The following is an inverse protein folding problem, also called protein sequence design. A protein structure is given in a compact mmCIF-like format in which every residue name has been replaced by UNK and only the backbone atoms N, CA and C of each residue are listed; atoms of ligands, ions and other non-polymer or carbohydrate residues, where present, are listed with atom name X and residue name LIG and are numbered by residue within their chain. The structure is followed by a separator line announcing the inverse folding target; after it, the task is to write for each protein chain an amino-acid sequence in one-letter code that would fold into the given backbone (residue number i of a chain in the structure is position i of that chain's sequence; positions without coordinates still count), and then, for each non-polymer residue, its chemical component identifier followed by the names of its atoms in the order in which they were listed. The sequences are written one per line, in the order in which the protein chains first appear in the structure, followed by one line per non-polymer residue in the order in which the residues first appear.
data_IF_047422600005
#
_entry.id   IF_047422600005
#
_cell.length_a   1.000
_cell.length_b   1.000
_cell.length_c   1.000
_cell.angle_alpha   90.00
_cell.angle_beta   90.00
_cell.angle_gamma   90.00
#
_symmetry.space_group_name_H-M   'P 1'
#
loop_
_entity.id
_entity.type
_entity.pdbx_description
1 polymer ?
#
# COMPACT_ATOMS: atom_id res chain seq x y z
N UNK A 1 -5.09 28.20 -23.86
CA UNK A 1 -5.48 27.87 -22.43
C UNK A 1 -6.85 27.44 -22.01
N UNK A 2 -7.46 28.06 -23.01
CA UNK A 2 -9.40 27.25 -22.54
C UNK A 2 -9.66 25.69 -22.92
N UNK A 3 -8.48 25.46 -24.22
CA UNK A 3 -9.27 24.06 -24.78
C UNK A 3 -8.66 23.49 -23.46
N UNK A 4 -7.58 23.32 -22.97
CA UNK A 4 -6.96 22.40 -22.18
C UNK A 4 -8.04 22.40 -20.95
N UNK A 5 -8.48 23.52 -20.12
CA UNK A 5 -9.10 24.10 -19.25
C UNK A 5 -10.45 23.30 -19.61
N UNK A 6 -11.29 23.34 -20.41
CA UNK A 6 -12.21 22.87 -21.24
C UNK A 6 -12.43 20.74 -21.30
N UNK A 7 -10.91 20.39 -21.70
CA UNK A 7 -10.72 18.94 -21.90
C UNK A 7 -10.72 18.78 -20.32
N UNK A 8 -10.44 19.20 -19.67
CA UNK A 8 -10.15 18.89 -17.92
C UNK A 8 -11.41 18.73 -16.77
N UNK A 9 -12.44 19.96 -17.62
CA UNK A 9 -13.55 19.95 -16.91
C UNK A 9 -14.71 19.09 -17.21
N UNK A 10 -14.15 18.07 -18.89
CA UNK A 10 -15.06 17.32 -19.06
C UNK A 10 -14.52 15.90 -18.55
N UNK A 11 -13.27 15.70 -18.26
CA UNK A 11 -12.32 14.39 -18.04
C UNK A 11 -13.04 14.56 -16.06
N UNK A 12 -12.83 15.87 -15.37
CA UNK A 12 -12.86 15.47 -14.07
C UNK A 12 -14.76 15.75 -13.74
N UNK A 13 -15.22 15.76 -14.54
CA UNK A 13 -17.40 16.28 -14.76
C UNK A 13 -17.08 16.90 -13.49
N UNK A 14 -16.36 18.49 -13.14
CA UNK A 14 -16.55 19.46 -12.32
C UNK A 14 -17.37 20.55 -12.39
N UNK A 15 -17.67 20.95 -11.57
CA UNK A 15 -19.04 21.97 -11.65
C UNK A 15 -18.07 23.54 -12.09
N UNK A 16 -18.75 24.52 -12.70
CA UNK A 16 -17.89 25.57 -12.27
C UNK A 16 -17.42 26.27 -10.92
N UNK A 17 -16.90 26.26 -10.45
CA UNK A 17 -16.45 26.79 -9.22
C UNK A 17 -15.47 25.42 -7.87
N UNK A 18 -16.10 24.12 -8.71
CA UNK A 18 -15.31 22.57 -8.38
C UNK A 18 -13.74 22.82 -8.97
N UNK A 19 -13.50 23.15 -9.30
CA UNK A 19 -12.24 23.21 -10.87
C UNK A 19 -10.86 23.36 -9.87
N UNK A 20 -10.83 24.18 -9.64
CA UNK A 20 -9.62 24.89 -9.20
C UNK A 20 -9.44 23.88 -7.58
N UNK A 21 -10.53 23.28 -6.80
CA UNK A 21 -10.74 22.39 -5.76
C UNK A 21 -9.83 21.11 -6.51
N UNK A 22 -10.49 20.67 -7.59
CA UNK A 22 -10.54 19.64 -7.68
C UNK A 22 -8.84 19.43 -8.85
N UNK A 23 -8.26 20.61 -9.05
CA UNK A 23 -6.87 20.46 -9.25
C UNK A 23 -6.09 20.61 -8.36
N UNK A 24 -6.23 21.29 -7.71
CA UNK A 24 -5.34 21.14 -6.38
C UNK A 24 -5.44 19.90 -5.38
N UNK A 25 -6.51 19.08 -5.18
CA UNK A 25 -6.93 17.77 -4.74
C UNK A 25 -6.07 16.45 -5.86
N UNK A 26 -5.99 16.99 -6.89
CA UNK A 26 -5.46 16.17 -7.76
C UNK A 26 -3.90 16.09 -7.80
N UNK A 27 -3.18 17.28 -7.78
CA UNK A 27 -1.90 18.19 -7.81
C UNK A 27 -1.31 17.63 -6.61
N UNK A 28 -1.91 17.90 -5.26
CA UNK A 28 -1.65 17.20 -3.98
C UNK A 28 -1.90 15.45 -3.65
N UNK A 29 -2.66 14.81 -4.62
CA UNK A 29 -2.82 13.28 -4.59
C UNK A 29 -1.21 13.07 -4.88
N UNK A 30 -1.10 14.00 -6.29
CA UNK A 30 0.75 13.00 -7.32
C UNK A 30 1.46 13.69 -6.55
N UNK A 31 1.99 15.16 -5.73
CA UNK A 31 2.69 15.33 -5.29
C UNK A 31 3.18 14.27 -4.13
N UNK A 32 2.19 14.07 -3.86
CA UNK A 32 2.11 13.11 -2.50
C UNK A 32 2.59 11.75 -2.73
N UNK A 33 1.57 11.19 -3.49
CA UNK A 33 2.38 9.49 -4.06
C UNK A 33 3.58 10.11 -4.53
N UNK A 34 4.42 10.37 -5.09
CA UNK A 34 5.49 10.95 -6.35
C UNK A 34 6.08 10.86 -4.62
N UNK A 35 6.58 11.73 -3.92
CA UNK A 35 7.19 11.73 -3.01
C UNK A 35 7.23 10.84 -2.07
N UNK A 36 5.80 9.52 -1.94
CA UNK A 36 6.33 7.98 -1.22
C UNK A 36 6.61 7.40 -1.92
N UNK A 37 6.41 7.13 -3.57
CA UNK A 37 6.94 6.86 -4.70
C UNK A 37 8.52 6.50 -4.81
N UNK A 38 9.47 8.00 -4.55
CA UNK A 38 10.74 8.11 -4.30
C UNK A 38 11.33 6.86 -3.15
N UNK A 39 10.68 7.49 -2.32
CA UNK A 39 11.01 6.75 -0.72
C UNK A 39 11.03 5.01 -0.45
N UNK A 40 9.84 4.63 -1.26
CA UNK A 40 9.51 2.96 -1.62
C UNK A 40 10.86 2.09 -1.69
N UNK A 41 11.39 2.38 -2.78
CA UNK A 41 12.99 2.09 -3.08
C UNK A 41 13.93 2.03 -2.29
N UNK A 42 14.01 3.15 -1.41
CA UNK A 42 14.94 3.55 -0.81
C UNK A 42 14.97 2.69 0.44
N UNK A 43 13.72 2.29 0.59
CA UNK A 43 12.91 1.67 2.40
C UNK A 43 13.68 0.02 1.79
N UNK A 44 13.78 -0.23 0.69
CA UNK A 44 13.79 -2.22 0.44
C UNK A 44 15.06 -1.87 0.02
N UNK A 45 16.07 -1.07 -0.50
CA UNK A 45 17.38 -0.81 0.10
C UNK A 45 18.45 -0.24 1.50
N UNK A 46 17.50 0.08 2.38
CA UNK A 46 17.58 0.56 3.33
C UNK A 46 17.73 -0.76 4.17
N UNK A 47 16.63 -1.86 3.62
CA UNK A 47 16.28 -2.85 4.78
C UNK A 47 17.50 -4.05 4.39
N UNK A 48 18.07 -4.09 3.21
CA UNK A 48 19.38 -4.34 2.38
C UNK A 48 20.73 -3.78 3.14
N UNK A 49 21.12 -2.29 3.63
CA UNK A 49 22.14 -2.17 4.12
C UNK A 49 21.85 -1.62 5.98
N UNK A 50 20.85 -2.81 6.32
CA UNK A 50 20.49 -2.80 7.47
C UNK A 50 20.85 -3.97 8.03
N UNK A 51 21.11 -5.09 7.20
CA UNK A 51 21.23 -6.35 7.31
C UNK A 51 20.23 -7.20 6.66
N UNK A 52 20.10 -7.92 5.69
CA UNK A 52 19.20 -8.80 5.31
C UNK A 52 18.45 -9.66 6.11
N UNK A 53 19.91 -10.25 7.21
CA UNK A 53 19.60 -11.13 8.03
C UNK A 53 18.60 -10.72 9.44
N UNK A 54 18.79 -9.80 9.16
CA UNK A 54 17.55 -8.52 10.24
C UNK A 54 15.91 -8.15 9.84
N UNK A 55 15.97 -8.31 8.76
CA UNK A 55 14.35 -8.33 7.94
C UNK A 55 13.49 -8.80 8.53
N UNK A 56 13.38 -10.26 9.14
CA UNK A 56 12.20 -10.70 10.30
C UNK A 56 12.38 -9.57 11.40
N UNK A 57 13.19 -9.17 12.30
CA UNK A 57 13.06 -8.18 13.17
C UNK A 57 12.51 -6.66 12.53
N UNK A 58 12.80 -6.28 11.53
CA UNK A 58 12.26 -4.84 11.16
C UNK A 58 10.53 -5.05 10.47
N UNK A 59 10.05 -6.21 10.17
CA UNK A 59 9.24 -6.84 10.23
C UNK A 59 8.47 -6.45 11.40
N UNK A 60 9.31 -7.46 12.54
CA UNK A 60 8.23 -7.17 13.65
C UNK A 60 8.84 -5.95 14.36
N UNK A 61 9.54 -5.29 14.46
CA UNK A 61 9.47 -3.71 14.89
C UNK A 61 8.38 -2.89 14.07
N UNK A 62 8.31 -3.07 12.72
CA UNK A 62 7.38 -2.36 12.08
C UNK A 62 5.78 -2.48 12.63
N UNK A 63 5.69 -4.02 12.78
CA UNK A 63 4.45 -4.65 13.31
C UNK A 63 3.92 -3.48 14.61
N UNK A 64 5.10 -3.87 15.65
CA UNK A 64 4.94 -3.31 17.02
C UNK A 64 5.06 -1.77 16.96
N UNK A 65 5.42 -1.06 15.85
CA UNK A 65 5.11 0.18 15.64
C UNK A 65 3.75 0.76 15.35
N UNK A 66 2.75 0.14 14.04
CA UNK A 66 1.71 0.71 14.15
C UNK A 66 1.00 0.10 15.22
N UNK A 67 1.08 -1.26 15.66
CA UNK A 67 -0.03 -1.20 17.11
C UNK A 67 0.20 -0.21 18.03
N UNK A 68 1.02 0.52 18.13
CA UNK A 68 1.30 1.73 18.75
C UNK A 68 0.83 2.73 18.68
N UNK A 69 1.25 2.50 17.28
CA UNK A 69 1.16 4.53 16.35
C UNK A 69 -0.18 4.42 16.03
N UNK A 70 -1.13 3.54 15.44
CA UNK A 70 -2.24 3.74 15.42
C UNK A 70 -3.62 4.09 16.20
N UNK A 71 -3.42 3.58 17.43
CA UNK A 71 -4.25 3.96 18.38
C UNK A 71 -3.99 5.45 18.48
N UNK A 72 -2.79 5.69 18.98
CA UNK A 72 -2.35 6.82 19.43
C UNK A 72 -2.53 8.26 17.98
N UNK A 73 -2.75 8.14 17.04
CA UNK A 73 -3.00 8.84 15.81
C UNK A 73 -5.06 8.60 16.11
N UNK A 74 -5.44 7.46 16.05
CA UNK A 74 -6.96 7.77 16.27
C UNK A 74 -7.08 8.86 17.45
N UNK A 75 -6.63 8.48 18.62
CA UNK A 75 -6.75 9.33 19.01
C UNK A 75 -6.00 11.39 19.29
N UNK A 76 -5.63 11.12 18.51
CA UNK A 76 -5.03 12.67 17.68
C UNK A 76 -6.21 13.24 16.98
N UNK A 77 -6.42 12.67 16.13
CA UNK A 77 -7.45 12.81 15.02
C UNK A 77 -8.89 12.83 15.50
N UNK A 78 -9.62 12.44 16.79
CA UNK A 78 -10.83 12.25 17.67
C UNK A 78 -10.15 13.90 18.16
N UNK A 79 -9.53 14.65 18.46
CA UNK A 79 -9.58 15.55 19.66
C UNK A 79 -9.16 17.06 18.71
N UNK A 80 -8.15 16.65 17.65
CA UNK A 80 -7.59 18.18 16.61
C UNK A 80 -8.65 17.53 15.14
N UNK A 81 -8.76 19.13 14.64
CA UNK A 81 -9.68 19.31 13.61
C UNK A 81 -8.64 18.84 12.25
N UNK A 82 -9.15 18.12 11.61
CA UNK A 82 -8.34 17.31 9.97
C UNK A 82 -7.65 18.48 9.57
N UNK A 83 -8.10 19.69 9.51
CA UNK A 83 -7.79 20.81 8.77
C UNK A 83 -6.75 21.17 9.12
N UNK A 84 -6.50 21.57 10.56
CA UNK A 84 -4.99 21.82 11.37
C UNK A 84 -4.31 20.23 11.52
N UNK A 85 -4.40 19.23 11.61
CA UNK A 85 -3.78 18.13 11.75
C UNK A 85 -2.84 17.73 10.52
N UNK A 86 -3.54 17.73 9.29
CA UNK A 86 -3.11 17.13 8.29
C UNK A 86 -1.98 17.91 7.80
N UNK A 87 -1.57 19.45 7.71
CA UNK A 87 -0.56 20.32 7.08
C UNK A 87 0.71 20.24 8.41
N UNK A 88 0.61 19.70 9.92
CA UNK A 88 1.00 19.82 10.86
C UNK A 88 1.87 18.14 10.78
N UNK A 89 1.16 17.29 10.50
CA UNK A 89 1.76 15.75 9.90
C UNK A 89 2.28 15.60 8.68
N UNK A 90 2.47 16.71 7.63
CA UNK A 90 3.05 16.99 6.92
C UNK A 90 4.16 17.56 7.14
N UNK A 91 4.11 18.84 7.96
CA UNK A 91 5.42 19.54 8.23
C UNK A 91 6.47 18.60 9.35
N UNK A 92 5.71 17.39 9.84
CA UNK A 92 6.53 16.34 10.87
C UNK A 92 6.85 15.69 9.71
N UNK A 93 6.37 14.71 9.18
CA UNK A 93 7.33 14.18 8.03
C UNK A 93 8.66 14.76 7.05
N UNK A 94 8.26 15.94 6.86
CA UNK A 94 9.49 16.36 5.96
C UNK A 94 10.71 17.03 7.12
N UNK A 95 10.02 17.21 8.24
CA UNK A 95 11.33 17.09 8.98
C UNK A 95 12.18 16.04 9.69
N UNK A 96 11.29 14.97 9.51
CA UNK A 96 12.04 13.68 9.99
C UNK A 96 12.91 13.46 8.85
N UNK A 97 12.49 13.50 7.32
CA UNK A 97 13.54 13.11 6.01
C UNK A 97 14.34 14.07 5.84
N UNK A 98 14.10 15.27 6.58
CA UNK A 98 15.68 16.56 6.66
C UNK A 98 16.65 15.80 7.51
N UNK A 99 15.88 15.29 8.94
CA UNK A 99 16.82 14.29 9.42
C UNK A 99 17.39 13.11 9.38
N UNK A 100 16.73 12.56 8.60
CA UNK A 100 17.40 11.23 7.80
C UNK A 100 18.74 11.80 7.00
N UNK A 101 18.16 12.84 5.88
CA UNK A 101 18.68 13.12 4.96
C UNK A 101 20.34 13.02 5.64
N UNK A 102 20.35 14.35 6.75
CA UNK A 102 21.44 14.70 7.38
C UNK A 102 22.20 13.45 7.93
N UNK A 103 21.50 12.41 8.38
CA UNK A 103 22.54 11.41 9.22
C UNK A 103 23.04 10.25 8.15
N UNK A 104 22.38 10.31 7.24
CA UNK A 104 22.86 9.10 5.82
C UNK A 104 23.70 10.28 4.89
N UNK A 105 24.26 11.77 5.39
CA UNK A 105 24.87 12.23 4.55
C UNK A 105 26.55 12.58 5.22
N UNK A 106 26.12 12.32 6.83
CA UNK A 106 27.35 12.30 7.65
C UNK A 106 27.70 10.87 8.11
N UNK A 107 26.98 10.15 7.33
CA UNK A 107 27.32 8.20 7.65
C UNK A 107 27.49 8.51 9.23
N UNK A 108 26.35 8.78 9.84
CA UNK A 108 26.00 8.05 11.42
C UNK A 108 25.64 6.88 11.32
N UNK A 109 25.49 5.66 11.85
CA UNK A 109 25.23 4.54 12.47
C UNK A 109 24.64 4.25 11.41
N UNK A 110 25.67 3.97 10.23
CA UNK A 110 24.81 3.34 8.52
C UNK A 110 23.84 2.54 8.96
N UNK A 111 24.05 1.15 9.50
CA UNK A 111 22.74 -0.25 9.78
C UNK A 111 22.34 0.55 10.33
N UNK A 112 22.28 1.08 11.62
CA UNK A 112 21.35 1.49 12.44
C UNK A 112 19.70 2.43 12.01
N UNK A 113 20.39 3.53 11.10
CA UNK A 113 19.42 4.44 10.95
C UNK A 113 18.98 3.57 9.68
N UNK A 114 19.09 3.08 8.48
CA UNK A 114 18.53 2.00 7.76
C UNK A 114 17.61 1.65 8.28
N UNK A 115 17.64 0.76 9.23
CA UNK A 115 16.93 0.08 10.15
C UNK A 115 15.73 0.66 10.64
N UNK A 116 16.26 2.26 11.29
CA UNK A 116 15.12 2.98 11.18
C UNK A 116 14.26 3.62 10.22
N UNK A 117 14.71 4.14 9.45
CA UNK A 117 14.02 4.53 8.22
C UNK A 117 13.30 3.50 7.27
N UNK A 118 13.58 2.01 7.52
CA UNK A 118 13.07 1.42 6.68
C UNK A 118 11.35 1.17 7.84
N UNK A 119 11.42 1.16 9.43
CA UNK A 119 10.10 1.03 10.17
C UNK A 119 9.28 2.33 9.77
N UNK A 120 10.38 3.75 9.87
CA UNK A 120 9.71 4.59 9.64
C UNK A 120 8.88 5.44 8.36
N UNK A 121 9.52 4.66 6.99
CA UNK A 121 8.82 4.74 5.80
C UNK A 121 7.42 4.16 6.10
N UNK A 122 7.66 2.54 6.13
CA UNK A 122 6.23 1.58 6.30
C UNK A 122 5.22 2.15 7.06
N UNK A 123 5.66 2.53 8.43
CA UNK A 123 4.70 3.73 9.22
C UNK A 123 4.12 5.12 8.83
N UNK A 124 4.66 5.88 7.74
CA UNK A 124 4.38 7.28 7.38
C UNK A 124 3.49 6.55 6.11
N UNK A 125 4.06 5.41 5.54
CA UNK A 125 2.89 4.96 4.30
C UNK A 125 1.65 5.24 4.67
N UNK A 126 1.25 4.71 6.07
CA UNK A 126 0.04 4.22 6.12
C UNK A 126 -0.56 5.32 6.72
N UNK A 127 0.09 6.54 7.36
CA UNK A 127 -0.46 7.85 7.75
C UNK A 127 -0.66 8.39 7.01
N UNK A 128 0.10 8.86 5.74
CA UNK A 128 0.27 9.82 4.52
C UNK A 128 -1.11 9.79 3.73
N UNK A 129 -1.36 8.52 3.35
CA UNK A 129 -2.34 8.86 2.39
C UNK A 129 -3.64 8.85 3.21
N UNK A 130 -3.79 8.00 4.20
CA UNK A 130 -4.92 8.16 5.17
C UNK A 130 -5.52 9.23 5.59
N UNK A 131 -4.36 10.23 6.10
CA UNK A 131 -4.90 11.78 6.38
C UNK A 131 -5.14 12.69 5.17
N UNK A 132 -4.67 11.90 4.00
CA UNK A 132 -4.96 13.17 2.27
C UNK A 132 -6.66 12.86 2.21
N UNK A 133 -7.09 11.19 2.23
CA UNK A 133 -8.42 10.77 1.49
C UNK A 133 -8.94 11.42 3.18
N UNK A 134 -8.77 11.42 4.03
CA UNK A 134 -9.19 11.76 5.48
C UNK A 134 -10.19 13.38 5.29
N UNK A 135 -8.68 14.15 4.68
CA UNK A 135 -8.93 15.51 4.69
C UNK A 135 -9.85 15.50 3.29
N UNK A 136 -10.02 15.19 2.38
CA UNK A 136 -10.98 14.76 1.39
C UNK A 136 -12.47 14.84 1.20
N UNK A 137 -12.55 13.57 2.22
CA UNK A 137 -13.65 13.75 3.08
C UNK A 137 -14.65 14.64 4.07
N UNK A 138 -13.91 15.14 4.01
CA UNK A 138 -14.52 16.59 5.08
C UNK A 138 -14.18 17.99 3.96
N UNK A 139 -13.48 17.80 3.08
CA UNK A 139 -13.93 18.87 2.00
C UNK A 139 -14.54 18.64 0.83
N UNK A 140 -15.39 17.79 0.38
CA UNK A 140 -16.15 17.33 -0.74
C UNK A 140 -17.63 17.43 -0.13
N UNK A 141 -18.40 17.33 -0.07
CA UNK A 141 -19.58 16.93 -0.44
C UNK A 141 -20.10 15.52 -0.73
N UNK A 142 -20.84 14.31 -0.58
CA UNK A 142 -20.97 12.76 -1.01
C UNK A 142 -21.59 13.20 -2.62
N UNK A 143 -21.65 13.77 -2.93
CA UNK A 143 -22.50 13.95 -4.37
C UNK A 143 -21.17 14.50 -5.22
N UNK A 144 -20.18 15.20 -4.59
CA UNK A 144 -19.09 16.05 -5.49
C UNK A 144 -17.74 14.91 -5.48
N UNK A 145 -18.09 13.92 -4.16
CA UNK A 145 -16.88 12.89 -3.71
C UNK A 145 -17.21 11.71 -5.11
N UNK A 146 -18.00 11.62 -4.94
CA UNK A 146 -18.97 10.35 -5.83
C UNK A 146 -18.71 10.73 -7.29
N UNK A 147 -18.15 11.97 -8.26
CA UNK A 147 -17.65 12.65 -9.41
C UNK A 147 -16.26 12.87 -8.96
N UNK A 148 -16.08 13.46 -7.93
CA UNK A 148 -14.09 13.94 -8.18
C UNK A 148 -13.06 13.34 -7.44
N UNK A 149 -13.30 12.27 -6.83
CA UNK A 149 -12.50 11.29 -6.43
C UNK A 149 -11.69 9.87 -7.30
N UNK A 150 -12.78 10.04 -8.47
CA UNK A 150 -12.11 9.15 -9.55
C UNK A 150 -10.59 10.32 -9.75
N UNK A 151 -11.14 11.46 -9.93
CA UNK A 151 -9.97 12.32 -10.99
C UNK A 151 -8.59 12.31 -9.70
N UNK A 152 -8.98 12.59 -8.44
CA UNK A 152 -7.93 12.91 -7.59
C UNK A 152 -7.37 11.69 -7.69
N UNK A 153 -7.42 10.68 -7.81
CA UNK A 153 -6.93 8.86 -7.57
C UNK A 153 -5.80 9.34 -8.65
N UNK A 154 -6.60 9.57 -9.95
CA UNK A 154 -5.78 9.20 -11.08
C UNK A 154 -4.49 10.13 -11.07
N UNK A 155 -4.38 11.67 -10.37
CA UNK A 155 -3.26 12.17 -9.84
C UNK A 155 -2.23 11.18 -8.94
N UNK A 156 -2.58 10.34 -7.72
CA UNK A 156 -1.99 9.51 -6.97
C UNK A 156 -1.80 8.48 -8.30
N UNK A 157 -1.87 7.55 -9.19
CA UNK A 157 -1.45 6.90 -9.84
C UNK A 157 -0.08 7.66 -11.01
N UNK A 158 -0.59 8.68 -11.60
CA UNK A 158 0.48 9.00 -12.09
C UNK A 158 1.61 9.90 -11.42
N UNK A 159 1.48 9.74 -9.84
CA UNK A 159 2.76 10.13 -8.93
C UNK A 159 3.27 8.95 -8.17
N UNK A 160 2.43 7.50 -8.92
CA UNK A 160 2.80 6.40 -8.22
C UNK A 160 3.96 6.14 -9.79
N UNK A 161 3.80 6.45 -11.24
CA UNK A 161 4.58 5.86 -12.38
C UNK A 161 5.56 7.13 -12.12
N UNK A 162 5.87 8.61 -11.84
CA UNK A 162 6.61 9.63 -11.84
C UNK A 162 8.16 9.03 -10.94
N UNK A 163 6.90 9.08 -9.48
CA UNK A 163 8.20 8.67 -8.05
C UNK A 163 9.20 7.60 -8.96
N UNK A 164 8.95 6.38 -8.82
CA UNK A 164 10.05 5.75 -9.57
C UNK A 164 10.68 5.48 -10.38
N UNK A 165 10.53 6.57 -11.47
CA UNK A 165 10.81 6.65 -12.67
C UNK A 165 11.95 7.61 -12.35
N UNK A 166 11.47 8.52 -11.48
CA UNK A 166 12.65 9.49 -10.95
C UNK A 166 13.73 8.93 -10.11
N UNK A 167 13.28 7.82 -9.56
CA UNK A 167 14.56 7.23 -8.35
C UNK A 167 15.30 6.37 -9.41
N UNK A 168 14.88 5.63 -10.34
CA UNK A 168 15.90 5.19 -11.59
C UNK A 168 16.71 5.86 -12.25
N UNK A 169 15.89 7.13 -12.16
CA UNK A 169 17.04 8.39 -13.07
C UNK A 169 18.28 8.63 -12.41
N UNK A 170 17.33 9.09 -11.42
CA UNK A 170 18.29 10.21 -10.23
C UNK A 170 18.94 9.04 -8.92
N UNK A 171 19.28 7.95 -8.38
CA UNK A 171 20.07 7.04 -7.85
C UNK A 171 21.01 7.03 -7.86
N UNK A 172 21.72 7.55 -9.25
CA UNK A 172 23.27 7.11 -9.96
C UNK A 172 23.81 8.78 -9.74
N UNK A 173 23.18 9.80 -10.46
CA UNK A 173 23.65 10.64 -10.45
C UNK A 173 23.58 11.57 -9.00
N UNK A 174 22.62 11.38 -8.23
CA UNK A 174 22.58 12.38 -7.11
C UNK A 174 22.86 11.28 -5.59
N UNK A 175 23.03 10.14 -5.54
CA UNK A 175 23.08 9.33 -5.09
C UNK A 175 22.14 9.17 -3.99
N UNK A 176 21.71 8.39 -3.11
CA UNK A 176 21.05 7.81 -2.50
C UNK A 176 19.73 8.57 -1.43
N UNK A 177 21.13 9.49 -0.61
CA UNK A 177 21.04 10.64 0.36
C UNK A 177 19.96 11.39 -0.03
N UNK A 178 20.61 11.93 -1.51
CA UNK A 178 19.90 12.80 -2.02
C UNK A 178 18.48 13.01 -2.65
N UNK A 179 17.80 11.66 -2.43
CA UNK A 179 16.75 11.47 -2.81
C UNK A 179 15.46 11.71 -2.36
N UNK A 180 16.36 11.73 -0.76
CA UNK A 180 15.12 12.31 0.28
C UNK A 180 14.85 13.97 0.06
N UNK A 181 15.64 14.53 -0.36
CA UNK A 181 15.38 15.90 -0.89
C UNK A 181 14.52 15.75 -1.59
N UNK A 182 14.49 15.20 -2.96
CA UNK A 182 13.33 15.11 -3.75
C UNK A 182 12.02 14.78 -3.55
N UNK A 183 11.65 13.68 -2.37
CA UNK A 183 10.81 12.88 -1.78
C UNK A 183 10.65 14.60 -0.89
N UNK A 184 11.25 14.95 -0.21
CA UNK A 184 10.87 16.36 0.41
C UNK A 184 10.42 17.54 -0.35
N UNK A 185 10.92 17.78 -1.40
CA UNK A 185 10.00 18.63 -2.39
C UNK A 185 9.16 18.28 -2.89
N UNK A 186 8.57 16.99 -2.90
CA UNK A 186 7.11 16.59 -3.56
C UNK A 186 6.31 16.48 -2.14
N UNK A 187 6.96 16.52 -0.37
CA UNK A 187 6.09 16.45 0.18
C UNK A 187 5.68 17.59 0.62
N UNK A 188 6.98 18.25 0.35
CA UNK A 188 6.53 20.47 0.72
C UNK A 188 5.33 20.92 -0.55
N UNK A 189 5.36 20.25 -1.90
CA UNK A 189 4.21 20.86 -2.60
C UNK A 189 2.99 20.34 -2.17
N UNK A 190 2.86 19.33 -1.70
CA UNK A 190 1.56 18.24 -1.45
C UNK A 190 1.24 19.13 -0.21
N UNK A 191 2.26 20.09 0.69
CA UNK A 191 1.58 20.30 1.93
C UNK A 191 0.62 21.70 1.26
N UNK A 192 1.93 22.46 0.20
CA UNK A 192 1.32 23.72 -0.35
C UNK A 192 -0.39 23.74 -1.24
N UNK A 193 -0.27 22.51 -1.34
CA UNK A 193 -2.10 21.95 -1.88
C UNK A 193 -2.74 21.89 -0.81
N UNK A 194 -2.58 21.10 0.16
CA UNK A 194 -3.09 21.36 1.26
C UNK A 194 -3.65 22.36 1.75
N UNK A 195 -2.68 23.32 1.89
CA UNK A 195 -3.26 24.16 2.21
C UNK A 195 -3.82 25.35 1.72
N UNK A 196 -3.35 25.39 0.44
CA UNK A 196 -4.24 26.31 -0.61
C UNK A 196 -5.86 25.59 -0.49
N UNK A 197 -6.08 24.37 -0.22
CA UNK A 197 -7.26 23.64 0.14
C UNK A 197 -8.40 23.85 1.15
N UNK A 198 -7.21 24.11 2.10
CA UNK A 198 -8.46 24.35 3.21
C UNK A 198 -8.41 25.93 3.39
N UNK A 199 -7.84 26.70 3.21
CA UNK A 199 -8.08 27.76 2.62
C UNK A 199 -8.80 28.76 2.11
N UNK A 200 -9.17 28.06 0.85
CA UNK A 200 -10.22 28.05 0.13
C UNK A 200 -11.73 27.57 0.89
N UNK A 201 -11.70 26.57 1.20
CA UNK A 201 -12.76 25.86 2.12
C UNK A 201 -13.12 27.03 3.17
N UNK A 202 -12.50 27.26 3.92
CA UNK A 202 -12.61 28.69 5.03
C UNK A 202 -12.99 29.67 3.99
N UNK A 203 -12.64 30.66 3.06
CA UNK A 203 -13.07 31.58 2.85
C UNK A 203 -14.44 31.00 1.68
N UNK A 204 -15.15 30.17 1.62
CA UNK A 204 -16.11 29.88 1.04
C UNK A 204 -17.53 29.84 2.09
N UNK A 205 -17.06 29.94 3.18
CA UNK A 205 -18.16 30.05 4.69
C UNK A 205 -19.16 29.41 4.39
N UNK A 206 -18.97 27.92 4.01
CA UNK A 206 -19.69 26.98 3.54
C UNK A 206 -20.32 26.25 4.95
N UNK A 207 -21.18 26.32 5.49
CA UNK A 207 -21.66 25.88 7.15
C UNK A 207 -22.33 23.92 6.73
N UNK A 208 -22.15 24.10 5.20
CA UNK A 208 -22.22 22.26 5.17
C UNK A 208 -21.23 21.40 5.26
N UNK A 209 -20.03 22.29 4.70
CA UNK A 209 -18.64 20.98 5.07
C UNK A 209 -18.07 21.43 6.22
N UNK A 210 -18.68 21.28 7.25
CA UNK A 210 -18.46 20.99 8.60
C UNK A 210 -18.91 19.86 9.62
N UNK A 211 -20.21 19.12 8.99
CA UNK A 211 -21.16 18.55 9.74
C UNK A 211 -21.78 17.51 9.13
N UNK A 212 -20.77 17.05 8.06
CA UNK A 212 -20.98 14.79 8.67
C UNK A 212 -20.46 14.31 9.99
N UNK A 213 -21.28 14.63 10.86
CA UNK A 213 -21.33 13.92 12.02
C UNK A 213 -20.58 12.21 11.06
N UNK A 214 -19.44 12.12 11.45
CA UNK A 214 -18.87 11.26 11.65
C UNK A 214 -19.33 10.28 11.68
N UNK A 215 -20.18 9.64 11.08
CA UNK A 215 -21.45 8.14 10.87
C UNK A 215 -20.88 7.42 11.88
N UNK A 216 -21.83 7.83 13.10
CA UNK A 216 -21.63 7.46 14.71
C UNK A 216 -20.40 6.28 14.92
N UNK A 217 -19.24 7.13 15.42
CA UNK A 217 -17.99 5.98 16.17
C UNK A 217 -18.75 4.45 15.88
N UNK A 218 -18.66 3.78 15.28
CA UNK A 218 -18.84 2.31 15.27
C UNK A 218 -17.82 2.00 16.43
N UNK A 219 -18.18 2.25 18.00
CA UNK A 219 -17.50 1.86 19.05
C UNK A 219 -17.18 0.43 19.18
N UNK A 220 -15.86 0.37 19.01
CA UNK A 220 -15.16 -1.16 19.32
C UNK A 220 -13.91 -0.91 19.21
N UNK A 221 -12.90 -0.98 20.12
CA UNK A 221 -11.40 -1.76 19.95
C UNK A 221 -11.18 -2.41 18.88
N UNK A 222 -9.68 -2.62 18.13
CA UNK A 222 -9.36 -3.42 16.69
C UNK A 222 -9.81 -4.88 17.90
N UNK A 223 -9.57 -5.17 18.84
CA UNK A 223 -9.61 -6.18 19.28
C UNK A 223 -11.36 -6.97 19.59
N UNK A 224 -12.11 -6.12 19.21
CA UNK A 224 -13.66 -6.25 19.26
C UNK A 224 -13.63 -7.31 17.57
N UNK A 225 -12.90 -7.31 16.87
CA UNK A 225 -13.37 -7.76 15.32
C UNK A 225 -12.54 -9.12 15.67
N UNK A 226 -12.05 -9.79 16.74
CA UNK A 226 -11.83 -11.41 17.28
C UNK A 226 -12.97 -12.15 17.50
N UNK A 227 -13.67 -11.47 18.21
CA UNK A 227 -15.33 -12.04 18.71
C UNK A 227 -15.86 -12.66 17.37
N UNK A 228 -16.04 -11.63 16.19
CA UNK A 228 -17.15 -11.88 15.01
C UNK A 228 -16.23 -12.69 14.24
N UNK A 229 -14.94 -12.45 13.81
CA UNK A 229 -13.99 -13.56 13.09
C UNK A 229 -14.34 -15.10 13.82
N UNK A 230 -13.92 -15.31 14.88
CA UNK A 230 -14.02 -16.91 15.82
C UNK A 230 -15.36 -17.64 15.47
N UNK A 231 -16.47 -16.34 15.75
CA UNK A 231 -17.45 -17.05 15.30
C UNK A 231 -18.07 -17.38 13.41
N UNK A 232 -17.05 -16.81 12.86
CA UNK A 232 -17.44 -17.07 11.37
C UNK A 232 -16.49 -17.64 10.59
N UNK A 233 -17.24 -18.77 10.30
CA UNK A 233 -16.22 -19.62 9.23
C UNK A 233 -15.48 -19.08 7.94
N UNK A 234 -16.58 -18.24 7.18
CA UNK A 234 -16.43 -17.25 6.17
C UNK A 234 -15.16 -16.62 6.74
N UNK A 235 -15.31 -15.51 7.88
CA UNK A 235 -14.25 -15.05 8.18
C UNK A 235 -12.75 -15.58 8.55
N UNK A 236 -12.89 -16.44 8.95
CA UNK A 236 -12.00 -17.12 9.43
C UNK A 236 -11.18 -17.73 7.85
N UNK A 237 -11.95 -18.54 7.06
CA UNK A 237 -11.38 -18.78 5.41
C UNK A 237 -10.67 -17.34 5.07
N UNK A 238 -11.38 -15.93 5.31
CA UNK A 238 -10.88 -14.47 5.06
C UNK A 238 -9.13 -14.42 5.46
N UNK A 239 -9.46 -14.83 7.12
CA UNK A 239 -8.07 -14.63 7.76
C UNK A 239 -6.59 -15.66 7.07
N UNK A 240 -7.37 -16.92 7.05
CA UNK A 240 -6.38 -17.79 6.50
C UNK A 240 -5.90 -17.98 4.81
N UNK A 241 -6.69 -16.82 3.83
CA UNK A 241 -6.32 -16.42 2.81
C UNK A 241 -5.26 -15.32 3.04
N UNK A 242 -5.44 -14.44 3.96
CA UNK A 242 -4.36 -13.30 3.76
C UNK A 242 -3.09 -13.70 4.45
N UNK A 243 -3.21 -15.14 5.83
CA UNK A 243 -2.19 -15.21 6.00
C UNK A 243 -1.04 -16.29 4.81
N UNK A 244 -1.72 -16.90 4.25
CA UNK A 244 -1.47 -17.30 3.68
C UNK A 244 -0.76 -16.64 2.28
N UNK A 245 -1.49 -15.72 1.95
CA UNK A 245 -1.44 -14.34 0.75
C UNK A 245 0.21 -14.04 1.87
N UNK A 246 0.44 -13.29 2.61
CA UNK A 246 1.50 -12.60 3.58
C UNK A 246 2.73 -13.56 3.85
N UNK A 247 2.22 -14.75 3.75
CA UNK A 247 3.68 -15.80 4.50
C UNK A 247 4.25 -16.13 3.03
N UNK A 248 3.58 -16.61 2.46
CA UNK A 248 4.49 -16.89 0.83
C UNK A 248 4.81 -16.15 -0.01
N UNK A 249 4.42 -15.13 -0.04
CA UNK A 249 5.06 -13.95 -0.63
C UNK A 249 6.10 -13.03 0.15
N UNK A 250 5.92 -13.21 1.30
CA UNK A 250 6.85 -12.84 2.10
C UNK A 250 8.28 -13.96 1.95
N UNK A 251 8.29 -14.77 1.27
CA UNK A 251 9.69 -15.22 1.30
C UNK A 251 10.20 -15.16 -0.31
N UNK A 252 9.42 -14.66 -0.82
CA UNK A 252 9.40 -14.16 -2.24
C UNK A 252 10.14 -12.74 -2.68
N UNK A 253 9.63 -11.58 -1.53
CA UNK A 253 10.02 -10.62 -0.88
C UNK A 253 11.63 -10.48 -0.40
N UNK A 254 11.58 -11.63 0.83
CA UNK A 254 13.26 -11.58 1.64
C UNK A 254 14.04 -12.31 0.49
N UNK A 255 13.95 -13.22 -0.29
CA UNK A 255 15.00 -13.79 -0.86
C UNK A 255 14.98 -12.63 -2.06
N UNK A 256 14.25 -11.89 -2.38
CA UNK A 256 14.93 -10.88 -3.53
C UNK A 256 15.44 -10.13 -2.95
N UNK A 257 15.33 -9.41 -1.55
CA UNK A 257 16.72 -8.46 -1.08
C UNK A 257 17.90 -9.29 -0.83
N UNK A 258 18.05 -10.58 -0.47
CA UNK A 258 19.01 -11.91 -0.48
C UNK A 258 19.68 -11.59 -1.66
N UNK A 259 18.93 -11.63 -2.50
CA UNK A 259 19.87 -11.83 -3.78
C UNK A 259 20.19 -10.94 -4.21
N UNK A 260 19.71 -9.76 -4.23
CA UNK A 260 19.69 -8.24 -4.73
C UNK A 260 20.97 -7.77 -4.03
N UNK A 261 21.12 -7.94 -2.41
CA UNK A 261 22.45 -7.84 -1.63
C UNK A 261 23.55 -8.29 -2.42
N UNK A 262 23.19 -9.53 -2.48
CA UNK A 262 24.52 -10.66 -3.00
C UNK A 262 25.01 -10.33 -4.87
N UNK A 263 24.17 -9.74 -5.59
CA UNK A 263 24.72 -9.42 -6.45
C UNK A 263 25.54 -7.98 -6.91
N UNK A 264 24.42 -7.06 -6.37
CA UNK A 264 24.60 -5.41 -6.31
C UNK A 264 25.62 -5.26 -5.35
N UNK A 265 26.54 -4.25 -4.94
CA UNK A 265 27.65 -4.07 -3.99
C UNK A 265 27.21 -2.56 -3.44
N UNK A 266 26.81 -1.64 -4.90
CA UNK A 266 26.42 -0.63 -4.58
C UNK A 266 25.00 0.06 -4.31
N UNK A 267 24.72 1.22 -3.79
CA UNK A 267 23.82 1.07 -2.70
C UNK A 267 22.70 1.76 -3.77
N UNK A 268 22.90 2.68 -5.03
CA UNK A 268 22.51 3.53 -5.69
C UNK A 268 21.66 1.94 -7.01
N UNK A 269 22.92 1.10 -7.15
CA UNK A 269 22.33 0.06 -8.35
C UNK A 269 21.32 -0.85 -7.98
N UNK A 270 20.63 -1.30 -6.40
CA UNK A 270 20.41 -1.43 -5.54
C UNK A 270 19.18 -0.28 -5.52
N UNK A 271 19.06 0.46 -5.21
CA UNK A 271 17.78 1.56 -5.45
C UNK A 271 17.47 1.74 -6.59
N UNK A 272 17.93 1.85 -7.48
CA UNK A 272 18.03 1.72 -9.33
C UNK A 272 16.65 0.49 -9.86
N UNK A 273 17.31 -0.62 -9.27
CA UNK A 273 16.77 -1.79 -9.25
C UNK A 273 15.48 -2.14 -9.10
N UNK A 274 15.38 -1.83 -7.35
CA UNK A 274 13.90 -1.33 -7.08
C UNK A 274 12.86 -0.65 -7.21
N UNK A 275 13.03 0.49 -8.07
CA UNK A 275 12.39 1.23 -8.35
C UNK A 275 12.02 0.78 -9.94
N UNK A 276 12.90 0.17 -10.58
CA UNK A 276 12.79 0.22 -11.90
C UNK A 276 11.51 -1.15 -11.92
N UNK A 277 11.48 -2.24 -10.87
CA UNK A 277 10.50 -3.52 -10.19
C UNK A 277 9.36 -2.56 -9.81
N UNK A 278 8.96 -1.31 -8.95
CA UNK A 278 8.13 -0.47 -8.94
C UNK A 278 7.69 -0.07 -9.67
N UNK A 279 8.17 0.54 -10.98
CA UNK A 279 8.23 1.27 -12.23
C UNK A 279 6.87 -0.28 -12.87
N UNK A 280 7.80 -1.09 -13.39
CA UNK A 280 7.04 -2.02 -14.11
C UNK A 280 5.66 -2.37 -13.49
N UNK A 281 6.07 -3.00 -11.59
CA UNK A 281 4.54 -3.21 -11.23
C UNK A 281 3.18 -1.92 -11.76
N UNK A 282 3.85 -0.93 -11.41
CA UNK A 282 2.83 0.35 -11.79
C UNK A 282 1.98 0.27 -12.82
N UNK A 283 3.15 0.31 -13.76
CA UNK A 283 2.64 0.30 -15.09
C UNK A 283 1.90 -1.03 -15.43
N UNK A 284 2.09 -2.05 -15.20
CA UNK A 284 1.01 -3.14 -15.35
C UNK A 284 -0.23 -3.34 -14.40
N UNK A 285 0.05 -2.89 -13.56
CA UNK A 285 -1.62 -2.33 -12.64
C UNK A 285 -1.84 -1.62 -12.82
N UNK A 286 -1.79 -0.36 -13.28
CA UNK A 286 -2.64 0.12 -14.29
C UNK A 286 -3.23 -0.20 -15.64
N UNK A 287 -2.48 -0.86 -17.07
CA UNK A 287 -3.14 -1.27 -17.69
C UNK A 287 -3.79 -2.68 -16.87
N UNK A 288 -4.08 -3.76 -16.08
CA UNK A 288 -4.85 -4.64 -15.68
C UNK A 288 -6.17 -3.95 -15.06
N UNK A 289 -5.73 -2.67 -14.78
CA UNK A 289 -6.91 -1.90 -14.23
C UNK A 289 -8.00 -1.55 -15.27
N UNK A 290 -7.18 -0.75 -16.17
CA UNK A 290 -8.15 -0.18 -17.09
C UNK A 290 -8.33 -1.01 -18.22
N UNK A 291 -7.97 -2.17 -18.04
CA UNK A 291 -8.08 -3.57 -19.34
C UNK A 291 -8.98 -4.68 -19.27
N UNK A 292 -8.53 -5.11 -17.90
CA UNK A 292 -8.75 -6.74 -17.15
C UNK A 292 -9.80 -6.86 -15.91
N UNK A 293 -9.56 -6.08 -15.38
CA UNK A 293 -10.49 -6.21 -13.92
C UNK A 293 -11.83 -5.63 -14.49
N UNK A 294 -12.77 -4.80 -14.78
CA UNK A 294 -14.09 -4.96 -14.84
C UNK A 294 -14.32 -6.10 -15.97
N UNK A 295 -13.70 -6.53 -17.05
CA UNK A 295 -14.15 -7.78 -17.53
C UNK A 295 -13.97 -8.76 -17.00
N UNK A 296 -13.33 -9.62 -15.69
CA UNK A 296 -12.52 -9.97 -15.71
C UNK A 296 -14.20 -10.34 -13.86
N UNK A 297 -13.99 -9.72 -13.35
CA UNK A 297 -15.22 -9.60 -12.75
C UNK A 297 -16.58 -10.14 -12.52
N UNK A 298 -16.84 -8.81 -13.56
CA UNK A 298 -18.34 -9.09 -14.63
C UNK A 298 -18.54 -10.64 -14.80
N UNK A 299 -17.22 -11.13 -15.72
CA UNK A 299 -17.10 -12.75 -16.85
C UNK A 299 -17.29 -13.78 -15.62
N UNK A 300 -16.66 -13.59 -14.79
CA UNK A 300 -15.80 -14.96 -14.22
C UNK A 300 -16.03 -15.04 -12.56
N UNK A 301 -16.99 -13.60 -12.22
CA UNK A 301 -16.98 -14.29 -10.58
C UNK A 301 -16.21 -13.53 -9.81
N UNK A 302 -16.09 -13.70 -8.04
CA UNK A 302 -15.28 -13.07 -7.63
C UNK A 302 -14.33 -14.22 -6.75
N UNK A 303 -15.12 -15.96 -6.71
CA UNK A 303 -13.89 -16.89 -6.93
C UNK A 303 -13.15 -17.17 -7.80
N UNK A 304 -13.14 -16.75 -9.07
CA UNK A 304 -12.06 -16.61 -9.91
C UNK A 304 -11.07 -15.39 -9.62
N UNK A 305 -11.31 -14.29 -9.41
CA UNK A 305 -10.76 -13.27 -9.36
C UNK A 305 -9.86 -13.22 -8.40
N UNK A 306 -10.25 -14.21 -6.85
CA UNK A 306 -9.42 -14.47 -5.89
C UNK A 306 -8.54 -15.98 -6.00
N UNK A 307 -8.65 -16.70 -6.92
CA UNK A 307 -7.97 -17.89 -7.30
C UNK A 307 -6.74 -17.44 -8.33
N UNK A 308 -7.07 -16.41 -9.08
CA UNK A 308 -6.10 -15.96 -10.26
C UNK A 308 -4.61 -15.44 -9.39
N UNK A 309 -4.56 -15.02 -8.21
CA UNK A 309 -3.15 -14.68 -7.32
C UNK A 309 -3.21 -15.61 -7.29
N UNK A 310 -3.12 -16.67 -5.93
CA UNK A 310 -2.72 -18.08 -5.82
C UNK A 310 -2.34 -19.07 -7.11
N UNK A 311 -2.64 -19.27 -8.38
CA UNK A 311 -2.87 -19.74 -9.07
C UNK A 311 -1.36 -19.04 -10.26
N UNK A 312 -1.00 -17.82 -10.02
CA UNK A 312 0.09 -17.47 -10.62
C UNK A 312 1.09 -17.79 -9.54
N UNK A 313 0.91 -17.52 -8.08
CA UNK A 313 2.09 -18.08 -7.01
C UNK A 313 2.56 -19.39 -7.37
N UNK A 314 1.67 -20.51 -7.58
CA UNK A 314 2.10 -21.85 -8.21
C UNK A 314 2.69 -21.86 -9.06
N UNK A 315 2.51 -21.03 -10.19
CA UNK A 315 3.35 -21.02 -11.94
C UNK A 315 4.50 -20.54 -11.46
N UNK A 316 4.49 -19.53 -10.83
CA UNK A 316 5.69 -18.73 -10.06
C UNK A 316 6.64 -19.70 -9.39
N UNK A 317 6.23 -19.87 -8.30
CA UNK A 317 7.29 -20.64 -7.46
C UNK A 317 7.40 -22.05 -8.45
N UNK A 318 6.44 -22.80 -8.80
CA UNK A 318 6.97 -24.33 -9.88
C UNK A 318 8.13 -23.40 -10.86
N UNK A 319 8.15 -22.11 -11.26
CA UNK A 319 9.04 -21.62 -12.44
C UNK A 319 10.64 -21.84 -11.36
N UNK A 320 10.57 -20.86 -10.18
CA UNK A 320 11.47 -20.43 -9.66
C UNK A 320 12.29 -21.98 -8.71
N UNK A 321 11.09 -22.98 -8.58
CA UNK A 321 12.19 -23.93 -8.40
C UNK A 321 13.00 -24.45 -9.24
N UNK A 322 12.24 -24.44 -10.41
CA UNK A 322 12.83 -24.94 -11.96
C UNK A 322 14.41 -24.62 -12.64
N UNK A 323 13.87 -23.26 -12.35
CA UNK A 323 15.11 -22.00 -12.85
C UNK A 323 15.42 -20.92 -12.12
N UNK A 324 16.36 -21.46 -10.64
CA UNK A 324 16.36 -20.52 -9.29
C UNK A 324 17.52 -19.15 -9.55
N UNK A 325 16.91 -18.48 -10.88
CA UNK A 325 17.89 -16.66 -10.55
C UNK A 325 17.35 -15.89 -10.26
N UNK A 326 18.02 -14.20 -10.15
CA UNK A 326 17.02 -13.54 -9.63
C UNK A 326 16.23 -12.77 -10.84
N UNK A 327 16.95 -13.39 -12.19
CA UNK A 327 16.06 -12.73 -13.05
C UNK A 327 14.18 -13.35 -12.74
N UNK A 328 14.26 -14.67 -13.03
CA UNK A 328 12.74 -15.20 -12.75
C UNK A 328 12.41 -14.81 -11.29
N UNK A 329 13.07 -14.26 -10.33
CA UNK A 329 12.21 -13.99 -9.45
C UNK A 329 11.85 -12.58 -8.93
N UNK A 330 12.64 -11.38 -9.76
CA UNK A 330 12.24 -10.39 -10.35
C UNK A 330 11.07 -10.06 -11.27
N UNK A 331 11.04 -11.35 -12.28
CA UNK A 331 9.69 -11.54 -13.28
C UNK A 331 8.11 -11.50 -12.02
N UNK A 332 8.50 -12.79 -11.33
CA UNK A 332 7.39 -13.06 -10.40
C UNK A 332 7.34 -12.33 -9.70
N UNK A 333 7.92 -11.14 -8.79
CA UNK A 333 7.53 -10.01 -8.18
C UNK A 333 6.84 -9.47 -8.57
N UNK A 334 7.17 -8.79 -10.15
CA UNK A 334 6.10 -8.23 -10.88
C UNK A 334 5.38 -8.32 -11.02
N UNK A 335 5.11 -9.33 -11.74
CA UNK A 335 3.54 -9.93 -12.05
C UNK A 335 2.81 -10.41 -10.90
N UNK A 336 3.08 -10.90 -9.80
CA UNK A 336 2.15 -11.42 -9.13
C UNK A 336 1.90 -9.87 -7.74
N UNK A 337 2.79 -8.21 -7.89
CA UNK A 337 2.32 -7.60 -7.14
C UNK A 337 1.52 -7.12 -8.55
N UNK A 338 1.37 -6.58 -9.26
CA UNK A 338 0.85 -6.22 -10.50
C UNK A 338 -0.83 -6.97 -10.47
N UNK A 339 -0.73 -8.04 -10.45
CA UNK A 339 -1.98 -8.90 -10.12
C UNK A 339 -2.67 -8.74 -9.12
N UNK A 340 -1.92 -8.89 -8.06
CA UNK A 340 -2.35 -8.27 -6.40
C UNK A 340 -3.14 -6.75 -6.05
N UNK A 341 -2.15 -5.91 -6.68
CA UNK A 341 -3.17 -4.29 -7.20
C UNK A 341 -4.33 -4.45 -7.90
N UNK A 342 -3.86 -4.61 -8.96
CA UNK A 342 -5.36 -4.73 -9.97
C UNK A 342 -6.33 -5.72 -9.97
N UNK A 343 -5.79 -6.78 -9.41
CA UNK A 343 -7.11 -7.85 -9.02
C UNK A 343 -7.90 -8.16 -7.65
N UNK A 344 -6.48 -9.08 -7.68
CA UNK A 344 -6.59 -9.84 -5.66
C UNK A 344 -7.22 -8.98 -4.85
N UNK A 345 -6.37 -7.48 -4.64
CA UNK A 345 -7.07 -6.57 -4.26
C UNK A 345 -8.65 -5.90 -3.90
N UNK A 346 -9.20 -5.63 -5.02
CA UNK A 346 -10.26 -5.36 -5.22
C UNK A 346 -11.43 -6.42 -4.91
N UNK A 347 -10.99 -7.79 -5.14
CA UNK A 347 -11.96 -8.94 -5.16
C UNK A 347 -11.41 -9.58 -3.72
N UNK A 348 -10.69 -8.87 -2.70
CA UNK A 348 -11.20 -9.28 -1.74
C UNK A 348 -11.43 -8.30 -0.87
N UNK A 349 -12.04 -6.94 -1.24
CA UNK A 349 -12.68 -6.07 -0.61
C UNK A 349 -14.17 -6.82 -0.89
N UNK A 350 -14.41 -7.27 -2.20
CA UNK A 350 -15.89 -7.73 -2.36
C UNK A 350 -16.68 -8.93 -1.11
N UNK A 351 -15.53 -9.82 -0.50
CA UNK A 351 -15.67 -10.41 0.31
C UNK A 351 -16.29 -9.51 1.31
N UNK A 352 -16.37 -8.38 1.89
CA UNK A 352 -17.51 -8.14 2.56
C UNK A 352 -18.39 -7.25 2.79
N UNK A 353 -18.91 -7.36 1.46
CA UNK A 353 -19.69 -6.96 1.08
C UNK A 353 -21.34 -7.69 1.45
N UNK A 354 -20.86 -8.59 1.39
CA UNK A 354 -22.14 -10.00 2.08
C UNK A 354 -22.13 -9.83 3.49
N UNK A 355 -21.59 -8.54 4.51
CA UNK A 355 -21.59 -8.72 6.00
C UNK A 355 -22.38 -7.66 6.38
N UNK A 356 -23.27 -7.89 7.20
CA UNK A 356 -23.42 -6.67 8.38
C UNK A 356 -22.68 -5.44 7.83
N UNK A 357 -22.92 -4.09 8.31
CA UNK A 357 -21.79 -3.12 8.63
C UNK A 357 -21.05 -3.08 9.40
N UNK A 358 -21.57 -4.07 10.76
CA UNK A 358 -20.95 -3.88 12.16
C UNK A 358 -19.78 -4.93 11.67
N UNK A 359 -20.16 -5.78 11.47
CA UNK A 359 -18.79 -7.18 10.97
C UNK A 359 -18.34 -7.01 9.90
N UNK A 360 -18.75 -6.12 8.92
CA UNK A 360 -18.10 -5.69 7.96
C UNK A 360 -16.68 -4.51 8.57
N UNK A 361 -17.05 -3.65 9.30
CA UNK A 361 -15.74 -2.76 9.80
C UNK A 361 -14.84 -3.41 11.04
N UNK A 362 -15.51 -4.46 11.89
CA UNK A 362 -14.66 -4.64 13.20
C UNK A 362 -13.58 -5.95 12.61
N UNK A 363 -14.74 -6.40 11.76
CA UNK A 363 -13.20 -7.34 10.91
C UNK A 363 -12.87 -7.21 9.82
N UNK A 364 -12.74 -6.56 9.42
CA UNK A 364 -11.64 -5.19 8.42
C UNK A 364 -11.05 -4.83 9.06
N UNK A 365 -11.06 -4.04 10.14
CA UNK A 365 -10.29 -3.54 10.59
C UNK A 365 -9.28 -4.38 11.24
N UNK A 366 -9.14 -5.45 12.15
CA UNK A 366 -8.51 -6.13 12.32
C UNK A 366 -7.72 -7.23 11.06
N UNK A 367 -8.74 -7.62 10.76
CA UNK A 367 -7.74 -8.09 9.43
C UNK A 367 -6.99 -7.41 8.55
N UNK A 368 -6.84 -6.11 8.41
CA UNK A 368 -6.26 -5.12 7.63
C UNK A 368 -4.60 -4.50 8.40
N UNK A 369 -5.28 -4.82 9.79
CA UNK A 369 -3.98 -4.23 11.06
C UNK A 369 -3.18 -5.11 11.39
N UNK A 370 -4.14 -6.13 11.78
CA UNK A 370 -3.51 -7.12 12.79
C UNK A 370 -2.97 -8.49 11.75
N UNK A 371 -4.06 -9.30 11.09
CA UNK A 371 -3.53 -10.32 10.43
C UNK A 371 -2.85 -10.46 9.54
N UNK A 372 -2.67 -8.91 8.06
CA UNK A 372 -1.91 -8.71 7.53
C UNK A 372 -0.31 -8.49 7.95
N UNK A 373 -0.25 -7.93 9.05
CA UNK A 373 0.87 -7.40 9.36
C UNK A 373 1.37 -8.92 10.46
N UNK A 374 0.58 -8.50 11.29
CA UNK A 374 0.99 -9.93 11.99
C UNK A 374 1.59 -11.59 10.80
N UNK A 375 1.18 -11.32 9.81
CA UNK A 375 1.39 -12.44 8.82
C UNK A 375 2.69 -12.07 7.72
N UNK A 376 2.96 -10.61 7.71
CA UNK A 376 4.42 -10.06 7.11
C UNK A 376 5.63 -10.52 8.24
N UNK A 377 4.81 -10.39 9.82
CA UNK A 377 6.38 -10.73 10.71
C UNK A 377 6.04 -12.57 10.80
N UNK A 378 5.04 -12.71 10.76
CA UNK A 378 5.46 -14.71 10.75
C UNK A 378 6.11 -14.55 8.89
N UNK A 379 5.73 -13.98 7.55
CA UNK A 379 6.92 -14.77 7.26
C UNK A 379 8.10 -14.25 7.27
N UNK A 380 7.94 -13.73 7.94
CA UNK A 380 9.75 -13.35 8.11
C UNK A 380 10.79 -14.45 9.01
N UNK A 381 10.22 -14.93 10.21
CA UNK A 381 10.48 -16.06 11.10
C UNK A 381 10.41 -17.14 10.23
N UNK A 382 9.36 -17.39 10.16
CA UNK A 382 9.33 -19.00 8.71
C UNK A 382 10.95 -18.52 7.66
N UNK A 383 11.03 -17.76 6.74
CA UNK A 383 11.76 -17.68 6.20
C UNK A 383 13.05 -17.86 6.87
N UNK A 384 13.40 -17.23 8.10
CA UNK A 384 14.49 -17.03 8.69
C UNK A 384 14.92 -19.07 9.09
N UNK A 385 13.46 -19.44 9.60
CA UNK A 385 13.93 -20.77 10.19
C UNK A 385 14.53 -21.83 9.15
N UNK A 386 13.38 -21.86 7.36
CA UNK A 386 13.76 -22.08 6.34
C UNK A 386 15.23 -22.24 5.83
N UNK A 387 15.51 -20.76 5.81
CA UNK A 387 16.88 -20.75 5.56
C UNK A 387 18.21 -21.05 6.64
N UNK A 388 18.12 -21.09 7.88
CA UNK A 388 18.34 -21.71 9.11
C UNK A 388 18.76 -23.45 8.71
N UNK A 389 17.68 -23.77 8.09
CA UNK A 389 17.57 -25.40 7.56
C UNK A 389 18.45 -25.00 6.50
N UNK A 390 19.48 -24.42 5.89
CA UNK A 390 20.04 -24.50 4.82
C UNK A 390 19.09 -24.82 3.21
N UNK A 391 17.93 -24.34 3.14
CA UNK A 391 17.34 -24.49 1.80
C UNK A 391 17.47 -23.25 1.20
N UNK A 392 18.13 -24.16 -0.33
CA UNK A 392 18.63 -22.70 -1.06
C UNK A 392 17.44 -22.29 -2.04
N UNK A 393 16.87 -21.54 -2.58
CA UNK A 393 16.28 -20.73 -3.32
C UNK A 393 15.34 -21.65 -4.07
N UNK A 394 15.57 -23.08 -4.77
CA UNK A 394 14.55 -23.42 -4.88
C UNK A 394 13.77 -24.56 -4.89
N UNK A 395 14.39 -24.73 -3.12
CA UNK A 395 14.25 -25.52 -2.04
C UNK A 395 12.96 -24.87 -1.42
N UNK A 396 12.76 -23.18 -0.90
CA UNK A 396 12.02 -22.40 -0.71
C UNK A 396 11.01 -22.26 -1.64
N UNK A 397 11.11 -22.27 -3.07
CA UNK A 397 10.54 -22.63 -3.68
C UNK A 397 9.30 -24.03 -3.63
N UNK A 398 9.93 -24.76 -3.20
CA UNK A 398 9.34 -26.22 -3.75
C UNK A 398 8.45 -25.94 -2.28
N UNK A 399 9.17 -25.99 -1.42
CA UNK A 399 8.45 -25.85 0.07
C UNK A 399 7.09 -24.65 0.11
N UNK A 400 6.91 -24.03 -0.57
CA UNK A 400 5.56 -22.86 -0.79
C UNK A 400 4.90 -23.10 -1.83
N UNK A 401 5.11 -24.57 -2.35
CA UNK A 401 3.91 -25.15 -3.77
C UNK A 401 2.64 -25.62 -2.59
N UNK A 402 3.30 -26.38 -1.61
CA UNK A 402 2.01 -26.94 -1.38
C UNK A 402 1.02 -26.27 -0.30
N UNK A 403 1.60 -25.18 0.42
CA UNK A 403 1.06 -23.78 0.74
C UNK A 403 0.16 -23.02 -0.22
N UNK A 404 0.59 -22.99 -1.30
CA UNK A 404 0.23 -22.31 -2.48
C UNK A 404 -1.43 -22.68 -2.83
N UNK A 405 -0.79 -24.30 -3.26
CA UNK A 405 -2.21 -25.16 -3.60
C UNK A 405 -3.50 -24.76 -2.27
N UNK A 406 -2.95 -25.19 -1.15
CA UNK A 406 -4.12 -24.37 -0.22
C UNK A 406 -4.41 -23.37 -0.59
N UNK A 407 -3.79 -22.26 -0.84
CA UNK A 407 -4.23 -21.10 -0.88
C UNK A 407 -5.46 -20.89 -1.92
N UNK A 408 -5.18 -21.72 -3.23
CA UNK A 408 -5.94 -21.67 -4.06
C UNK A 408 -7.16 -22.39 -3.56
N UNK A 409 -6.91 -23.66 -3.00
CA UNK A 409 -8.52 -24.20 -2.26
C UNK A 409 -9.46 -23.09 -1.74
N UNK A 410 -8.68 -22.58 -0.97
CA UNK A 410 -9.29 -21.51 0.10
C UNK A 410 -9.98 -20.32 -0.76
N UNK A 411 -9.52 -19.84 -1.70
CA UNK A 411 -9.52 -18.78 -2.81
C UNK A 411 -11.02 -19.10 -3.45
N UNK A 412 -11.05 -20.24 -3.97
CA UNK A 412 -12.05 -21.15 -4.62
C UNK A 412 -13.11 -21.23 -3.83
N UNK A 413 -12.82 -21.78 -2.26
CA UNK A 413 -14.10 -22.04 -1.30
C UNK A 413 -14.75 -20.92 -1.16
N UNK A 414 -14.04 -19.66 -0.77
CA UNK A 414 -14.34 -18.68 -0.35
C UNK A 414 -15.43 -18.12 -1.19
N UNK A 415 -15.21 -18.13 -2.31
CA UNK A 415 -15.82 -17.34 -3.94
C UNK A 415 -16.83 -18.59 -3.80
N UNK A 416 -17.39 -19.37 -3.86
CA UNK A 416 -17.79 -20.24 -3.46
C UNK A 416 -19.64 -20.08 -2.58
N UNK A 417 -18.50 -19.89 -1.25
CA UNK A 417 -19.01 -18.84 -0.13
C UNK A 417 -19.91 -17.61 -0.19
N UNK A 418 -19.09 -17.12 -0.68
CA UNK A 418 -19.68 -15.34 -0.89
C UNK A 418 -20.74 -15.38 -2.09
N UNK A 419 -21.05 -16.12 -3.07
CA UNK A 419 -22.12 -16.58 -3.84
C UNK A 419 -23.14 -16.90 -3.18
N UNK A 420 -23.11 -18.03 -2.68
CA UNK A 420 -24.24 -18.51 -1.99
C UNK A 420 -24.53 -17.33 -0.48
N UNK A 421 -23.67 -16.84 0.03
CA UNK A 421 -24.06 -15.90 1.15
C UNK A 421 -24.73 -14.42 0.42
N UNK A 422 -24.60 -14.15 -0.84
CA UNK A 422 -25.11 -13.22 -1.80
C UNK A 422 -26.57 -14.13 -2.16
N UNK A 423 -26.71 -14.73 -2.62
CA UNK A 423 -27.72 -15.33 -2.87
C UNK A 423 -29.08 -15.34 -1.95
N UNK A 424 -28.14 -15.42 -0.57
CA UNK A 424 -29.43 -15.80 1.14
C UNK A 424 -29.53 -13.85 0.81
N UNK A 425 -28.84 -13.08 1.15
CA UNK A 425 -28.92 -11.52 1.14
C UNK A 425 -30.03 -11.14 0.10
N UNK A 426 -30.32 -11.16 -0.89
CA UNK A 426 -31.59 -10.85 -1.93
C UNK A 426 -30.35 -9.61 -2.40
N UNK A 427 -29.12 -9.50 -2.32
CA UNK A 427 -28.39 -8.39 -3.19
C UNK A 427 -27.85 -8.47 -4.38
#
# INVERSE_FOLDING_TARGET
MDLAYSALKRIARASPGETGASLWSFTGFFCLLCGYYVLRPLRDEMGVQGGVENLPWLFSATFAAMLAVVPAFGFAASRLPRRRLVPWAYFFFIANLLVFYVLFSVGFAPPAVARAFFVWVSVFNLFVVSLYWSLMADLFRPEQAARLFGFISAGGSCGALVGPTLTALLAAPLGTASLLLVSCFFLASALVCVRALVRRAEARDDPGAGSTEAGGSIGGTTWSGIAVIVRSPYLLGVVIYVLLYTVLFGFAYLELARLVAATYHESAQRTALFARVDLAVNVLTLLGQLFLVARLVEKLGVGVALALLPALGLAGFAAIALIPVLAMLIVFQILRRAADYAIARPAREMLFTVLTREAKYKSKNFIDTVVFRGGDTASGWVYAALKGLGLSLAGLAAVAIPGTLLWLAVGLWLGGQHARLRDQSGA
#
